data_IF_999907777830
#
_entry.id   IF_999907777830
#
_cell.length_a   1.000
_cell.length_b   1.000
_cell.length_c   1.000
_cell.angle_alpha   90.00
_cell.angle_beta   90.00
_cell.angle_gamma   90.00
#
_symmetry.space_group_name_H-M   'P 1'
#
loop_
_entity.id
_entity.type
_entity.pdbx_description
1 polymer ?
#
# COMPACT_ATOMS: atom_id res chain seq x y z
N UNK A 1 3.31 7.06 14.74
CA UNK A 1 2.58 7.09 13.30
C UNK A 1 2.54 6.13 12.77
N UNK A 2 0.77 5.49 12.57
CA UNK A 2 0.83 4.38 12.38
C UNK A 2 0.06 4.02 11.09
N UNK A 3 -0.02 5.04 9.88
CA UNK A 3 -0.43 5.13 8.48
C UNK A 3 0.16 6.42 8.09
N UNK A 4 0.65 6.45 6.64
CA UNK A 4 0.45 7.69 5.49
C UNK A 4 0.16 7.02 4.29
N UNK A 5 -1.00 7.89 3.45
CA UNK A 5 -0.57 8.23 2.01
C UNK A 5 -0.14 9.38 1.98
N UNK A 6 1.01 8.67 0.56
CA UNK A 6 0.73 9.50 -0.48
C UNK A 6 0.58 9.71 -2.10
N UNK A 7 0.50 11.21 -2.22
CA UNK A 7 0.29 10.92 -4.13
C UNK A 7 1.44 12.01 -4.73
N UNK A 8 1.37 11.52 -5.74
CA UNK A 8 2.49 12.12 -6.72
C UNK A 8 1.24 12.20 -8.56
N UNK A 9 1.49 13.33 -8.83
CA UNK A 9 1.06 13.62 -10.01
C UNK A 9 2.04 13.46 -10.99
N UNK A 10 1.66 12.97 -11.93
CA UNK A 10 2.78 12.75 -13.45
C UNK A 10 4.05 12.32 -12.67
N UNK A 11 4.11 11.16 -11.71
CA UNK A 11 5.53 10.66 -11.21
C UNK A 11 7.04 11.20 -12.02
N UNK A 12 7.86 11.62 -11.87
CA UNK A 12 9.05 11.55 -12.39
C UNK A 12 9.60 10.14 -12.28
N UNK A 13 10.75 9.94 -13.17
CA UNK A 13 11.79 8.54 -12.62
C UNK A 13 12.15 8.53 -11.02
N UNK A 14 12.25 9.71 -10.33
CA UNK A 14 12.71 9.72 -8.81
C UNK A 14 11.54 9.09 -8.33
N UNK A 15 10.69 9.34 -8.45
CA UNK A 15 9.19 8.90 -7.98
C UNK A 15 9.18 7.78 -7.82
N UNK A 16 8.88 7.18 -8.91
CA UNK A 16 8.90 5.69 -9.55
C UNK A 16 9.94 4.90 -8.86
N UNK A 17 10.85 5.29 -8.96
CA UNK A 17 11.94 4.52 -7.97
C UNK A 17 11.49 4.20 -6.84
N UNK A 18 11.32 5.31 -5.87
CA UNK A 18 10.64 5.22 -4.69
C UNK A 18 9.53 4.04 -4.56
N UNK A 19 8.33 4.85 -5.49
CA UNK A 19 7.58 3.86 -5.07
C UNK A 19 7.75 2.35 -5.46
N UNK A 20 8.58 1.90 -6.54
CA UNK A 20 8.97 0.88 -6.93
C UNK A 20 9.59 -0.20 -5.61
N UNK A 21 10.47 1.30 -5.00
CA UNK A 21 10.89 0.17 -3.70
C UNK A 21 10.14 0.09 -2.51
N UNK A 22 9.90 0.72 -2.39
CA UNK A 22 8.52 0.62 -1.33
C UNK A 22 7.84 -0.17 -1.41
N UNK A 23 7.05 -0.86 -2.20
CA UNK A 23 6.51 -2.17 -2.40
C UNK A 23 7.61 -3.30 -3.25
N UNK A 24 8.53 -3.05 -3.46
CA UNK A 24 9.50 -4.29 -3.36
C UNK A 24 10.22 -4.33 -2.02
N UNK A 25 8.99 -5.12 -1.08
CA UNK A 25 9.85 -5.67 -0.10
C UNK A 25 10.49 -6.78 0.28
N UNK A 26 10.28 -7.93 1.44
CA UNK A 26 10.39 -8.98 1.60
C UNK A 26 9.56 -9.54 1.23
N UNK A 27 8.16 -9.44 0.85
CA UNK A 27 7.40 -10.24 0.39
C UNK A 27 6.24 -9.56 -0.52
N UNK A 28 6.11 -9.27 -2.04
CA UNK A 28 5.30 -8.97 -2.73
C UNK A 28 3.66 -9.86 -2.63
N UNK A 29 2.47 -9.05 -2.92
CA UNK A 29 1.40 -9.60 -3.44
C UNK A 29 1.08 -8.91 -4.88
N UNK A 30 0.73 -9.27 -5.84
CA UNK A 30 -0.86 -8.54 -6.15
C UNK A 30 -1.54 -8.29 -5.67
N UNK A 31 -2.86 -7.41 -6.19
CA UNK A 31 -3.97 -7.68 -5.63
C UNK A 31 -5.12 -8.75 -6.06
N UNK A 32 -4.50 -9.48 -7.01
CA UNK A 32 -5.16 -10.82 -6.99
C UNK A 32 -4.91 -12.13 -6.01
N UNK A 33 -3.67 -12.07 -4.82
CA UNK A 33 -3.23 -12.47 -4.39
C UNK A 33 -2.43 -13.83 -3.90
N UNK A 34 -1.95 -13.46 -5.82
CA UNK A 34 -0.23 -13.90 -5.72
C UNK A 34 0.66 -13.31 -6.06
N UNK A 35 1.90 -13.81 -5.52
CA UNK A 35 2.85 -13.20 -5.11
C UNK A 35 3.46 -12.94 -6.27
N UNK A 36 4.21 -11.61 -6.21
CA UNK A 36 4.27 -10.81 -7.62
C UNK A 36 5.69 -11.41 -7.96
N UNK A 37 6.47 -11.51 -8.82
CA UNK A 37 8.13 -11.83 -9.31
C UNK A 37 8.35 -10.29 -10.18
N UNK A 38 9.46 -10.44 -10.34
CA UNK A 38 10.26 -9.54 -11.12
C UNK A 38 9.70 -8.81 -12.41
N UNK A 39 9.22 -9.25 -13.05
CA UNK A 39 8.32 -8.91 -14.57
C UNK A 39 6.94 -8.36 -13.96
N UNK A 40 6.46 -8.68 -12.77
CA UNK A 40 5.30 -7.71 -12.32
C UNK A 40 5.93 -6.31 -11.49
N UNK A 41 6.71 -6.76 -11.33
CA UNK A 41 7.39 -5.41 -10.77
C UNK A 41 8.08 -4.06 -11.73
N UNK A 42 8.29 -4.91 -12.73
CA UNK A 42 8.81 -4.01 -14.21
C UNK A 42 7.72 -3.71 -14.43
N UNK A 43 6.52 -4.75 -14.42
CA UNK A 43 5.24 -4.19 -15.13
C UNK A 43 4.79 -2.64 -14.41
N UNK A 44 4.55 -3.02 -13.53
CA UNK A 44 4.17 -2.05 -12.27
C UNK A 44 4.94 -0.56 -12.81
N UNK A 45 6.26 -0.82 -12.62
CA UNK A 45 7.50 0.56 -13.20
C UNK A 45 6.82 0.62 -14.63
N UNK A 46 6.86 0.14 -15.22
CA UNK A 46 6.54 1.11 -16.63
C UNK A 46 4.82 1.28 -16.85
N UNK A 47 3.73 1.17 -16.40
CA UNK A 47 2.59 1.88 -16.24
C UNK A 47 2.78 3.04 -15.40
N UNK A 48 3.77 2.82 -13.98
CA UNK A 48 4.02 4.25 -13.37
C UNK A 48 4.52 5.21 -13.58
N UNK A 49 5.42 4.96 -14.58
CA UNK A 49 5.97 6.13 -16.21
C UNK A 49 4.68 6.65 -17.01
N UNK A 50 3.67 5.92 -17.34
CA UNK A 50 2.73 6.39 -18.21
C UNK A 50 1.70 7.26 -17.69
N UNK A 51 1.23 7.02 -15.46
CA UNK A 51 0.09 7.13 -15.57
C UNK A 51 0.31 9.00 -14.76
N UNK A 52 -1.17 8.94 -14.55
CA UNK A 52 -1.79 10.32 -14.36
C UNK A 52 -1.08 10.63 -12.56
N UNK A 53 -1.42 10.18 -12.53
CA UNK A 53 -1.46 9.96 -10.40
C UNK A 53 -0.33 8.49 -10.36
N UNK A 54 0.27 8.66 -9.08
CA UNK A 54 0.25 7.45 -8.11
C UNK A 54 -0.23 7.54 -6.33
N UNK A 55 -0.84 6.81 -6.20
CA UNK A 55 -0.70 6.61 -5.00
C UNK A 55 0.20 5.63 -4.11
N UNK A 56 0.38 5.78 -2.73
CA UNK A 56 0.73 4.69 -1.74
C UNK A 56 0.21 4.82 -0.51
N UNK A 57 0.40 4.43 0.15
CA UNK A 57 -0.68 3.72 1.53
C UNK A 57 0.72 3.55 2.31
N UNK A 58 1.32 3.62 3.57
CA UNK A 58 1.97 2.92 4.20
C UNK A 58 1.27 2.52 5.81
N UNK A 59 1.21 1.17 6.42
CA UNK A 59 0.83 0.73 7.75
C UNK A 59 1.54 0.47 8.53
N UNK A 60 1.67 0.54 9.50
CA UNK A 60 2.83 0.46 10.80
C UNK A 60 1.96 -0.17 11.35
N UNK A 61 2.56 -1.12 12.28
CA UNK A 61 1.60 -2.28 13.00
C UNK A 61 2.46 -2.29 14.15
N UNK A 62 1.82 -2.22 15.70
CA UNK A 62 2.31 -2.04 16.63
C UNK A 62 2.64 -3.43 17.21
N UNK A 63 2.14 -4.57 17.00
CA UNK A 63 2.65 -6.09 17.10
C UNK A 63 2.71 -6.34 16.18
N UNK A 64 4.05 -7.91 16.39
CA UNK A 64 4.60 -8.21 15.17
C UNK A 64 3.69 -9.33 14.73
N UNK A 65 3.37 -9.19 13.45
CA UNK A 65 2.75 -10.23 12.64
C UNK A 65 3.20 -10.87 12.01
N UNK A 66 2.83 -12.42 11.13
CA UNK A 66 3.39 -12.99 10.20
C UNK A 66 3.68 -12.10 9.16
N UNK A 67 4.52 -11.86 8.07
CA UNK A 67 4.50 -11.09 7.05
C UNK A 67 3.17 -11.57 6.10
N UNK A 68 3.33 -12.98 5.96
CA UNK A 68 2.08 -13.58 5.02
C UNK A 68 0.69 -13.24 5.05
N UNK A 69 0.46 -13.31 6.43
CA UNK A 69 -0.59 -13.13 7.31
C UNK A 69 -0.88 -11.87 7.02
N UNK A 70 -0.04 -10.83 6.95
CA UNK A 70 -0.74 -9.18 7.38
C UNK A 70 -0.31 -8.63 5.77
N UNK A 71 0.57 -9.35 4.71
CA UNK A 71 0.19 -9.38 3.31
C UNK A 71 -1.27 -9.47 2.60
N UNK A 72 -1.43 -10.75 3.17
CA UNK A 72 -2.96 -11.43 2.76
C UNK A 72 -4.03 -10.36 2.64
N UNK A 73 -3.86 -10.00 4.42
CA UNK A 73 -5.15 -9.62 5.16
C UNK A 73 -5.44 -7.75 4.78
N UNK A 74 -4.35 -7.26 4.63
CA UNK A 74 -3.84 -6.06 4.09
C UNK A 74 -4.66 -5.58 3.06
N UNK A 75 -3.98 -7.06 1.90
CA UNK A 75 -4.46 -7.03 0.15
C UNK A 75 -6.27 -7.41 0.36
N UNK A 76 -6.59 -7.95 1.24
CA UNK A 76 -8.47 -8.38 1.37
C UNK A 76 -8.58 -6.97 1.64
N UNK A 77 -7.99 -6.20 2.44
CA UNK A 77 -8.80 -4.45 3.11
C UNK A 77 -9.23 -4.13 1.35
N UNK A 78 -7.91 -3.59 0.79
CA UNK A 78 -7.81 -3.41 -0.42
C UNK A 78 -8.24 -3.37 -0.95
N UNK A 79 -8.51 -5.20 -1.97
CA UNK A 79 -9.62 -5.70 -2.68
C UNK A 79 -11.24 -5.19 -2.19
N UNK A 80 -11.60 -5.22 -1.47
CA UNK A 80 -12.86 -5.09 -0.82
C UNK A 80 -13.15 -3.32 -1.14
N UNK A 81 -12.21 -1.84 -0.91
CA UNK A 81 -12.66 -0.80 -0.66
C UNK A 81 -12.21 0.15 -1.99
N UNK A 82 -11.27 -0.90 -2.97
CA UNK A 82 -10.37 0.12 -4.39
C UNK A 82 -10.75 -1.11 -5.43
N UNK A 83 -11.21 -0.25 -6.20
CA UNK A 83 -11.41 -1.29 -7.66
C UNK A 83 -10.50 -0.45 -8.67
N UNK A 84 -9.10 -1.45 -8.41
CA UNK A 84 -8.30 -0.81 -9.22
C UNK A 84 -6.61 -1.97 -8.98
N UNK A 85 -6.11 -1.82 -9.50
CA UNK A 85 -4.89 -3.27 -9.66
C UNK A 85 -3.71 -2.10 -8.93
N UNK A 86 -3.28 -2.85 -7.52
CA UNK A 86 -1.94 -2.36 -6.92
C UNK A 86 -1.24 -3.56 -6.51
N UNK A 87 -0.34 -3.28 -5.77
CA UNK A 87 0.71 -3.99 -5.27
C UNK A 87 0.93 -3.77 -3.97
N UNK A 88 0.94 -4.85 -2.75
CA UNK A 88 1.39 -5.03 -1.36
C UNK A 88 2.58 -5.47 -0.90
N UNK A 89 3.64 -4.33 -0.41
CA UNK A 89 4.89 -5.05 -0.22
C UNK A 89 5.25 -4.94 0.96
N UNK A 90 5.17 -6.11 2.34
CA UNK A 90 6.18 -5.98 3.22
C UNK A 90 7.44 -5.95 3.68
N UNK A 91 7.29 -4.83 4.78
CA UNK A 91 9.00 -4.96 5.04
C UNK A 91 8.53 -5.42 6.90
N UNK A 92 9.58 -6.41 7.22
CA UNK A 92 9.92 -6.75 8.50
C UNK A 92 11.55 -6.74 8.89
N UNK A 93 12.35 -5.72 8.16
CA UNK A 93 13.26 -4.97 8.71
C UNK A 93 13.57 -4.22 10.08
N UNK A 94 12.76 -3.43 9.96
CA UNK A 94 11.95 -2.64 10.81
C UNK A 94 12.07 -3.17 12.20
N UNK A 95 12.29 -2.15 13.44
CA UNK A 95 11.65 -3.10 14.89
C UNK A 95 10.15 -3.47 14.98
N UNK A 96 9.68 -2.19 13.82
CA UNK A 96 7.61 -2.92 13.93
C UNK A 96 7.67 -3.27 12.37
N UNK A 97 6.80 -4.01 12.19
CA UNK A 97 6.06 -4.80 10.44
C UNK A 97 5.45 -3.86 10.08
N UNK A 98 5.62 -3.21 8.84
CA UNK A 98 5.04 -2.43 8.16
C UNK A 98 4.30 -2.78 6.46
N UNK A 99 3.46 -2.34 6.09
CA UNK A 99 2.87 -2.54 5.13
C UNK A 99 3.15 -1.04 4.22
N UNK A 100 3.64 -1.57 2.69
CA UNK A 100 3.05 -0.22 1.55
C UNK A 100 2.12 -1.39 0.90
N UNK A 101 1.06 -0.15 0.33
CA UNK A 101 0.10 -1.30 -1.17
C UNK A 101 0.73 0.49 -2.25
N UNK A 102 0.68 0.16 -3.12
CA UNK A 102 1.27 1.05 -4.08
C UNK A 102 -0.20 0.56 -5.12
N UNK A 103 -0.95 2.04 -6.46
CA UNK A 103 -1.52 1.90 -6.96
C UNK A 103 -1.31 3.31 -7.95
N UNK A 104 -1.32 3.06 -9.43
CA UNK A 104 -1.01 3.64 -10.49
C UNK A 104 -2.28 3.50 -11.18
N UNK A 105 -2.57 5.20 -11.95
CA UNK A 105 -3.86 5.25 -12.70
C UNK A 105 -3.88 6.66 -12.90
N UNK A 106 -5.32 7.08 -13.32
CA UNK A 106 -5.71 8.19 -13.34
C UNK A 106 -5.82 8.84 -12.14
N UNK A 107 -6.53 10.43 -12.19
CA UNK A 107 -6.34 11.16 -10.99
C UNK A 107 -7.47 10.99 -10.06
N UNK A 108 -8.96 10.03 -10.77
CA UNK A 108 -9.72 9.94 -10.59
C UNK A 108 -9.93 8.38 -9.85
N UNK A 109 -9.18 7.95 -10.49
CA UNK A 109 -8.98 5.94 -10.23
C UNK A 109 -8.07 6.25 -8.60
N UNK A 110 -7.23 7.22 -8.54
CA UNK A 110 -6.38 6.81 -7.43
C UNK A 110 -6.58 8.13 -6.10
N UNK A 111 -7.07 9.14 -6.73
CA UNK A 111 -7.17 9.91 -5.37
C UNK A 111 -8.31 9.39 -4.24
N UNK A 112 -8.27 9.56 -3.09
CA UNK A 112 -9.27 9.49 -2.37
C UNK A 112 -8.71 10.31 -1.27
N UNK A 113 -10.74 10.86 -0.52
CA UNK A 113 -10.82 11.76 -0.01
C UNK A 113 -10.19 11.53 1.67
N UNK A 114 -10.58 12.13 2.79
CA UNK A 114 -10.61 11.85 4.60
C UNK A 114 -11.05 10.71 4.37
N UNK A 115 -12.95 10.67 4.01
CA UNK A 115 -13.61 9.74 4.52
C UNK A 115 -12.99 8.21 3.65
N UNK A 116 -12.76 8.41 2.39
CA UNK A 116 -12.70 6.96 1.60
C UNK A 116 -11.25 6.78 2.73
N UNK A 117 -10.30 7.51 3.21
CA UNK A 117 -9.26 7.12 3.78
C UNK A 117 -9.78 6.40 5.17
N UNK A 118 -10.23 7.20 6.24
CA UNK A 118 -11.09 6.49 7.38
C UNK A 118 -11.78 5.27 7.10
N UNK A 119 -12.57 5.49 5.89
CA UNK A 119 -13.18 3.65 5.52
C UNK A 119 -12.04 2.82 5.48
N UNK A 120 -11.12 3.40 4.21
CA UNK A 120 -10.03 1.80 4.06
C UNK A 120 -9.12 1.32 5.48
N UNK A 121 -8.48 2.70 6.38
CA UNK A 121 -7.82 2.03 7.65
C UNK A 121 -8.63 1.79 8.37
N UNK A 122 -9.92 1.54 8.79
CA UNK A 122 -10.79 0.83 9.19
C UNK A 122 -11.35 -0.07 9.30
N UNK A 123 -11.30 -1.05 7.84
CA UNK A 123 -11.21 -1.78 7.01
C UNK A 123 -10.12 -2.59 7.02
N UNK A 124 -8.86 -1.72 7.22
CA UNK A 124 -7.53 -2.55 7.59
C UNK A 124 -7.69 -3.05 9.10
N UNK A 125 -7.65 -2.27 10.09
CA UNK A 125 -7.61 -2.35 11.13
C UNK A 125 -8.49 -3.56 11.63
N UNK A 126 -10.04 -3.49 11.31
CA UNK A 126 -10.70 -4.35 11.43
C UNK A 126 -10.60 -5.85 10.79
N UNK A 127 -9.05 -6.19 9.90
CA UNK A 127 -8.70 -7.14 9.85
C UNK A 127 -7.97 -7.67 11.27
N UNK A 128 -7.42 -7.11 11.97
CA UNK A 128 -6.73 -7.49 12.60
C UNK A 128 -7.14 -7.32 14.41
N UNK A 129 -6.88 -8.32 15.45
CA UNK A 129 -7.92 -8.17 17.05
C UNK A 129 -6.26 -7.39 17.60
N UNK A 130 -6.80 -6.25 18.20
CA UNK A 130 -5.89 -5.45 18.89
C UNK A 130 -5.34 -4.34 18.41
N UNK A 131 -5.00 -4.69 16.88
CA UNK A 131 -4.93 -3.11 16.12
C UNK A 131 -5.39 -2.01 15.63
N UNK A 132 -4.51 -0.52 16.53
CA UNK A 132 -5.19 0.81 16.29
C UNK A 132 -4.35 1.32 15.42
N UNK A 133 -4.70 1.56 14.09
CA UNK A 133 -4.28 2.33 13.03
C UNK A 133 -4.44 4.11 12.94
N UNK A 134 -3.63 4.25 13.94
CA UNK A 134 -3.70 6.38 13.88
C UNK A 134 -3.21 6.69 12.90
N UNK A 135 -3.49 7.88 12.49
CA UNK A 135 -2.84 9.20 11.54
C UNK A 135 -1.78 9.58 12.28
N UNK A 136 -1.67 8.89 13.49
CA UNK A 136 -0.46 10.23 14.05
C UNK A 136 -0.92 11.56 14.51
N UNK A 137 -2.19 11.92 14.71
CA UNK A 137 -2.77 13.14 15.00
C UNK A 137 -3.08 12.90 15.99
N UNK A 138 -2.13 13.34 17.32
CA UNK A 138 -2.60 13.27 18.65
C UNK A 138 -2.19 14.40 19.15
N UNK A 139 -2.87 15.57 19.33
CA UNK A 139 -2.43 16.98 19.56
C UNK A 139 -2.18 18.27 19.06
#
# INVERSE_FOLDING_TARGET
MNYRTNYVRNPGPDDIGKLVNYVAGDLVLRGSGLRADRHDIDGFRSMAYDCEMSRQHMFAFENHHDPEKLARRVRLAFRDEVDADFLVGVHTDTETNHVHVAQVGTANECYMDSDDIEQLRSAVAGRFDGESIGTGATA
#
